data_IF_363437073917
#
_entry.id   IF_363437073917
#
_cell.length_a   1.000
_cell.length_b   1.000
_cell.length_c   1.000
_cell.angle_alpha   90.00
_cell.angle_beta   90.00
_cell.angle_gamma   90.00
#
_symmetry.space_group_name_H-M   'P 1'
#
loop_
_entity.id
_entity.type
_entity.pdbx_description
1 polymer ?
#
# COMPACT_ATOMS: atom_id res chain seq x y z
N UNK A 1 -15.51 -3.89 -4.27
CA UNK A 1 -14.34 -2.48 -4.66
C UNK A 1 -14.05 -1.92 -3.16
N UNK A 2 -12.80 -1.34 -2.90
CA UNK A 2 -12.39 -0.81 -1.79
C UNK A 2 -12.01 1.00 -2.35
N UNK A 3 -11.79 1.98 -1.69
CA UNK A 3 -10.87 3.30 -1.66
C UNK A 3 -10.09 3.23 -0.83
N UNK A 4 -8.77 4.03 -1.11
CA UNK A 4 -7.71 4.52 -0.27
C UNK A 4 -7.51 5.49 -0.27
N UNK A 5 -7.66 6.15 0.99
CA UNK A 5 -7.11 7.48 1.15
C UNK A 5 -5.89 7.94 1.79
N UNK A 6 -4.99 8.43 1.15
CA UNK A 6 -3.83 9.04 1.76
C UNK A 6 -4.18 10.27 3.04
N UNK A 7 -4.51 9.80 3.71
CA UNK A 7 -4.35 10.78 4.91
C UNK A 7 -3.28 11.18 5.55
N UNK A 8 -2.42 11.97 5.03
CA UNK A 8 -1.28 12.76 5.09
C UNK A 8 -1.78 14.52 5.51
N UNK A 9 -1.11 15.37 6.37
CA UNK A 9 -1.80 16.85 6.77
C UNK A 9 -1.65 17.46 5.69
N UNK A 10 -1.01 17.35 4.12
CA UNK A 10 -1.10 17.74 2.91
C UNK A 10 -1.92 17.39 1.61
N UNK A 11 -2.78 16.64 2.37
CA UNK A 11 -3.85 15.95 1.37
C UNK A 11 -5.40 16.92 1.94
N UNK A 12 -5.91 18.10 1.36
CA UNK A 12 -7.00 19.02 1.17
C UNK A 12 -8.03 18.09 0.86
N UNK A 13 -7.78 16.80 0.60
CA UNK A 13 -9.55 15.91 0.00
C UNK A 13 -9.39 14.99 0.77
N UNK A 14 -8.66 14.57 1.77
CA UNK A 14 -9.07 13.63 2.94
C UNK A 14 -10.65 13.66 3.10
N UNK A 15 -11.11 14.80 3.56
CA UNK A 15 -12.75 15.00 4.18
C UNK A 15 -13.99 14.66 3.00
N UNK A 16 -13.27 15.64 2.17
CA UNK A 16 -14.18 15.71 1.00
C UNK A 16 -13.99 13.81 -0.02
N UNK A 17 -12.96 13.14 0.05
CA UNK A 17 -13.42 12.06 -0.27
C UNK A 17 -13.70 10.81 0.52
N UNK A 18 -13.88 11.08 1.76
CA UNK A 18 -14.31 10.41 3.02
C UNK A 18 -15.41 10.65 2.91
N UNK A 19 -16.42 11.69 2.97
CA UNK A 19 -17.87 12.45 1.94
C UNK A 19 -18.33 11.40 1.74
N UNK A 20 -17.57 11.18 0.36
CA UNK A 20 -18.06 10.41 -0.99
C UNK A 20 -18.06 9.14 -0.42
N UNK A 21 -16.99 8.85 0.41
CA UNK A 21 -17.05 6.99 0.57
C UNK A 21 -18.46 6.55 1.32
N UNK A 22 -18.47 8.09 2.57
CA UNK A 22 -19.75 8.07 3.68
C UNK A 22 -21.24 7.64 2.36
N UNK A 23 -21.67 8.65 1.45
CA UNK A 23 -22.83 8.52 0.60
C UNK A 23 -22.74 7.68 -0.41
N UNK A 24 -22.09 6.63 -0.68
CA UNK A 24 -21.93 5.38 -1.48
C UNK A 24 -21.84 4.16 -0.81
N UNK A 25 -21.52 4.43 0.91
CA UNK A 25 -21.32 3.33 1.91
C UNK A 25 -20.39 2.40 1.38
N UNK A 26 -19.19 3.00 1.15
CA UNK A 26 -18.01 2.02 0.05
C UNK A 26 -17.38 0.88 1.73
N UNK A 27 -17.62 -0.37 0.96
CA UNK A 27 -17.27 -1.74 1.94
C UNK A 27 -16.23 -1.53 2.35
N UNK A 28 -14.86 -1.32 2.19
CA UNK A 28 -13.55 -1.27 2.31
C UNK A 28 -13.03 0.02 2.36
N UNK A 29 -12.33 0.80 3.44
CA UNK A 29 -11.65 1.76 3.16
C UNK A 29 -10.06 1.78 3.61
N UNK A 30 -9.32 1.87 2.70
CA UNK A 30 -8.01 1.62 3.02
C UNK A 30 -7.68 2.95 3.59
N UNK A 31 -7.10 2.94 4.53
CA UNK A 31 -5.85 4.31 5.18
C UNK A 31 -4.21 4.15 4.58
N UNK A 32 -3.74 5.02 4.19
CA UNK A 32 -2.06 5.54 4.41
C UNK A 32 -1.61 6.81 4.90
N UNK A 33 -0.34 6.93 5.34
CA UNK A 33 0.51 7.89 6.13
C UNK A 33 -0.20 8.25 7.55
N UNK A 34 -1.45 8.07 7.98
CA UNK A 34 -2.23 8.61 8.98
C UNK A 34 -3.11 7.49 9.52
N UNK A 35 -3.44 6.85 10.88
CA UNK A 35 -4.49 6.68 11.69
C UNK A 35 -5.14 7.00 12.25
N UNK A 36 -6.20 7.36 12.04
CA UNK A 36 -7.31 8.67 12.55
C UNK A 36 -8.66 8.15 13.02
N UNK A 37 -8.64 7.84 14.34
CA UNK A 37 -10.33 7.00 14.81
C UNK A 37 -11.40 7.86 14.29
N UNK A 38 -11.34 9.00 13.98
CA UNK A 38 -12.40 9.98 13.34
C UNK A 38 -13.14 9.44 12.13
N UNK A 39 -12.25 8.71 11.10
CA UNK A 39 -11.99 8.85 10.03
C UNK A 39 -12.59 7.11 10.31
N UNK A 40 -11.92 6.23 10.89
CA UNK A 40 -12.33 4.73 11.64
C UNK A 40 -13.88 4.75 11.50
N UNK A 41 -14.42 5.65 12.87
CA UNK A 41 -15.20 5.87 13.55
C UNK A 41 -16.54 5.96 12.38
N UNK A 42 -16.69 7.11 11.82
CA UNK A 42 -17.18 7.44 10.56
C UNK A 42 -17.27 6.11 9.14
N UNK A 43 -16.38 5.49 9.39
CA UNK A 43 -16.53 4.47 8.07
C UNK A 43 -17.18 3.05 8.67
N UNK A 44 -17.30 2.99 9.88
CA UNK A 44 -17.85 2.18 11.08
C UNK A 44 -19.46 2.28 10.94
N UNK A 45 -19.74 3.67 10.78
CA UNK A 45 -21.00 4.33 11.41
C UNK A 45 -21.96 3.36 9.96
N UNK A 46 -21.22 3.19 9.17
CA UNK A 46 -21.95 2.55 7.72
C UNK A 46 -21.97 1.20 7.77
N UNK A 47 -21.10 0.59 8.63
CA UNK A 47 -20.72 -0.79 8.27
C UNK A 47 -19.93 -1.47 7.30
N UNK A 48 -18.94 0.03 6.97
CA UNK A 48 -17.60 -0.57 6.34
C UNK A 48 -16.66 -1.04 7.04
N UNK A 49 -15.48 -1.21 6.65
CA UNK A 49 -13.93 -1.81 7.57
C UNK A 49 -13.43 -0.94 6.73
N UNK A 50 -12.05 -0.47 7.66
CA UNK A 50 -10.87 0.07 7.07
C UNK A 50 -9.85 -0.62 7.59
N UNK A 51 -8.98 -0.22 6.50
CA UNK A 51 -7.65 -1.45 6.81
C UNK A 51 -6.32 0.01 6.76
N UNK A 52 -5.45 -0.68 6.89
CA UNK A 52 -4.49 0.59 7.69
C UNK A 52 -3.05 0.14 6.81
N UNK A 53 -2.33 1.28 6.38
CA UNK A 53 -0.80 0.63 5.65
C UNK A 53 -0.22 0.94 6.54
N UNK A 54 1.03 -0.18 6.90
CA UNK A 54 2.02 0.06 7.62
C UNK A 54 3.22 -1.08 6.89
N UNK A 55 4.51 -0.13 7.59
CA UNK A 55 6.04 -0.37 7.54
C UNK A 55 6.69 -0.92 8.33
N UNK A 56 6.04 -0.70 10.01
CA UNK A 56 6.65 -1.01 10.88
C UNK A 56 6.01 -1.00 12.01
N UNK A 57 6.10 -1.97 13.18
CA UNK A 57 5.50 -1.88 14.37
C UNK A 57 4.67 -0.59 14.98
N UNK A 58 5.32 0.32 15.48
CA UNK A 58 4.51 1.59 15.89
C UNK A 58 3.51 1.82 14.70
N UNK A 59 3.39 1.75 13.78
CA UNK A 59 2.62 2.04 12.96
C UNK A 59 1.36 1.26 13.10
N UNK A 60 1.69 -0.09 13.29
CA UNK A 60 0.35 -1.02 13.70
C UNK A 60 0.16 -1.01 14.65
N UNK A 61 0.75 -0.96 15.75
CA UNK A 61 0.10 -0.31 17.23
C UNK A 61 -0.94 0.91 17.32
N UNK A 62 -0.42 2.18 16.66
CA UNK A 62 -1.23 3.40 16.11
C UNK A 62 -2.93 2.83 15.51
N UNK A 63 -2.52 1.81 14.42
CA UNK A 63 -3.78 1.73 13.87
C UNK A 63 -4.29 0.67 14.46
N UNK A 64 -3.96 -0.39 15.58
CA UNK A 64 -4.89 -0.62 16.23
C UNK A 64 -5.50 0.04 17.55
N UNK A 65 -4.74 0.82 17.81
CA UNK A 65 -5.30 2.02 19.14
C UNK A 65 -6.82 2.53 18.73
N UNK A 66 -6.41 2.87 17.19
CA UNK A 66 -7.99 3.77 16.63
C UNK A 66 -8.42 2.46 15.85
N UNK A 67 -8.55 1.40 15.99
CA UNK A 67 -9.85 0.68 16.06
C UNK A 67 -9.72 -0.11 14.42
N UNK A 68 -9.16 -0.04 13.54
CA UNK A 68 -8.76 -0.75 12.25
C UNK A 68 -9.15 -1.95 12.43
N UNK A 69 -10.04 -2.41 11.32
CA UNK A 69 -10.71 -3.99 11.34
C UNK A 69 -9.58 -5.05 10.55
N UNK A 70 -8.10 -4.45 9.84
CA UNK A 70 -6.93 -5.18 9.43
C UNK A 70 -6.08 -4.43 9.28
N UNK A 71 -4.82 -4.54 8.75
CA UNK A 71 -3.31 -4.31 8.79
C UNK A 71 -2.51 -4.75 7.18
N UNK A 72 -2.07 -3.42 6.32
CA UNK A 72 -1.78 -3.62 5.27
C UNK A 72 -0.34 -4.13 5.47
N UNK A 73 0.69 -5.07 5.80
CA UNK A 73 1.70 -4.71 5.65
C UNK A 73 2.83 -4.33 4.43
N UNK A 74 3.04 -3.42 4.38
CA UNK A 74 3.87 -2.51 3.21
C UNK A 74 5.65 -3.07 3.17
N UNK A 75 5.76 -4.21 2.87
CA UNK A 75 7.25 -4.76 2.63
C UNK A 75 8.01 -3.76 1.88
N UNK A 76 9.39 -4.68 2.03
CA UNK A 76 10.41 -4.15 0.75
C UNK A 76 10.17 -5.28 -0.33
N UNK A 77 10.19 -4.11 -1.33
CA UNK A 77 9.48 -4.84 -2.66
C UNK A 77 7.85 -4.32 -3.06
N UNK A 78 7.23 -3.79 -2.07
CA UNK A 78 6.05 -3.03 -2.29
C UNK A 78 6.71 -2.03 -3.96
N UNK A 79 5.45 -1.02 -5.24
CA UNK A 79 5.73 -0.60 -5.90
C UNK A 79 5.07 0.56 -5.12
N UNK A 80 6.01 1.66 -5.29
CA UNK A 80 5.13 2.66 -4.64
C UNK A 80 6.08 3.25 -3.23
N UNK A 81 4.84 3.92 -2.69
CA UNK A 81 5.80 4.27 -0.87
C UNK A 81 6.10 2.68 -0.57
N UNK A 82 7.32 2.77 0.52
CA UNK A 82 7.45 1.08 0.79
C UNK A 82 8.02 1.36 1.79
N UNK A 83 7.82 -0.15 3.01
CA UNK A 83 9.49 -0.03 3.92
C UNK A 83 10.44 -0.57 3.60
N UNK A 84 10.95 -0.99 4.29
CA UNK A 84 12.55 -1.89 3.80
C UNK A 84 12.02 -3.12 4.87
N UNK A 85 11.44 -3.45 5.93
CA UNK A 85 10.99 -4.56 6.36
C UNK A 85 10.70 -5.77 5.71
N UNK A 86 11.67 -7.02 5.60
CA UNK A 86 11.27 -7.80 4.75
C UNK A 86 10.27 -8.78 5.30
N UNK A 87 9.06 -9.23 4.06
CA UNK A 87 7.64 -9.66 4.67
C UNK A 87 8.16 -10.72 5.39
N UNK A 88 8.96 -11.89 5.85
CA UNK A 88 9.04 -12.70 6.67
C UNK A 88 9.32 -12.57 8.51
N UNK A 89 9.83 -11.61 8.28
CA UNK A 89 10.19 -10.92 9.55
C UNK A 89 9.31 -9.77 9.96
N UNK A 90 8.74 -8.93 9.12
CA UNK A 90 7.04 -8.10 9.50
C UNK A 90 6.03 -8.35 9.98
N UNK A 91 5.62 -9.47 9.03
CA UNK A 91 4.54 -10.69 9.31
C UNK A 91 4.51 -11.53 11.03
N UNK A 92 6.10 -11.83 11.25
CA UNK A 92 6.10 -12.74 12.34
C UNK A 92 6.11 -11.48 13.25
N UNK A 93 6.39 -10.23 12.94
CA UNK A 93 6.96 -9.25 14.29
C UNK A 93 5.37 -8.91 14.49
N UNK A 94 4.00 -8.48 13.89
CA UNK A 94 3.00 -8.30 14.02
C UNK A 94 2.00 -8.80 14.14
N UNK A 95 2.51 -10.60 13.85
CA UNK A 95 1.46 -11.65 14.92
C UNK A 95 1.84 -11.73 15.94
N UNK A 96 2.64 -11.27 16.55
CA UNK A 96 3.35 -11.69 18.03
C UNK A 96 2.31 -10.77 18.71
N UNK A 97 1.77 -9.78 18.14
CA UNK A 97 0.85 -8.90 19.35
C UNK A 97 -0.78 -8.60 18.70
N UNK A 98 -0.74 -9.07 16.97
CA UNK A 98 -2.11 -8.44 16.23
C UNK A 98 -2.86 -9.57 16.20
N UNK A 99 -3.82 -9.91 16.40
CA UNK A 99 -5.00 -10.65 16.11
C UNK A 99 -6.04 -10.49 15.15
N UNK A 100 -6.05 -9.59 14.48
CA UNK A 100 -7.32 -9.00 13.04
C UNK A 100 -6.39 -9.68 12.25
N UNK A 101 -7.17 -9.16 10.74
CA UNK A 101 -6.83 -9.36 9.44
C UNK A 101 -5.52 -8.74 9.15
N UNK A 102 -4.66 -9.54 8.39
CA UNK A 102 -3.52 -9.17 7.99
C UNK A 102 -3.18 -9.55 6.54
N UNK A 103 -3.29 -8.51 5.57
CA UNK A 103 -2.94 -8.26 4.33
C UNK A 103 -0.77 -8.34 4.37
N UNK A 104 -0.50 -9.02 3.04
CA UNK A 104 0.56 -8.60 2.78
C UNK A 104 0.61 -8.10 1.46
N UNK A 105 1.98 -7.10 1.50
CA UNK A 105 2.09 -6.43 -0.02
C UNK A 105 3.32 -6.15 0.26
N UNK A 106 4.07 -6.40 -1.18
CA UNK A 106 5.34 -6.04 -1.82
C UNK A 106 5.80 -7.81 -1.82
N UNK A 107 6.32 -7.53 -3.52
CA UNK A 107 6.84 -8.50 -4.59
C UNK A 107 6.14 -9.66 -4.97
N UNK A 108 4.94 -8.99 -4.68
CA UNK A 108 3.60 -10.55 -5.24
C UNK A 108 2.96 -9.96 -6.53
N UNK A 109 3.54 -10.82 -7.47
CA UNK A 109 3.28 -10.94 -8.56
C UNK A 109 2.65 -11.89 -9.66
N UNK A 110 2.57 -13.18 -8.93
CA UNK A 110 2.34 -14.16 -9.74
C UNK A 110 1.36 -15.18 -8.26
N UNK A 111 0.77 -16.11 -8.51
CA UNK A 111 0.15 -17.19 -7.82
C UNK A 111 0.94 -17.83 -7.08
N UNK A 112 2.13 -18.28 -7.30
CA UNK A 112 3.19 -18.70 -6.20
C UNK A 112 3.55 -17.57 -5.15
N UNK A 113 3.34 -16.75 -5.64
CA UNK A 113 3.51 -15.47 -4.54
C UNK A 113 3.00 -15.67 -3.66
N UNK A 114 1.48 -15.36 -3.91
CA UNK A 114 0.20 -15.72 -2.81
C UNK A 114 -0.04 -16.43 -2.11
N UNK A 115 0.41 -17.75 -2.84
CA UNK A 115 0.32 -19.02 -1.46
C UNK A 115 1.44 -19.43 -0.61
N UNK A 116 2.66 -18.23 -1.25
CA UNK A 116 3.79 -17.66 0.11
C UNK A 116 3.39 -16.95 0.82
N UNK A 117 3.13 -16.01 0.29
CA UNK A 117 1.99 -14.98 1.30
C UNK A 117 1.25 -15.25 2.80
N UNK A 118 0.59 -16.35 1.94
CA UNK A 118 -0.41 -17.17 2.83
C UNK A 118 0.12 -17.89 4.14
N UNK A 119 0.87 -18.71 3.44
CA UNK A 119 2.28 -19.82 3.92
C UNK A 119 2.82 -19.08 5.33
N UNK A 120 3.31 -17.55 5.28
CA UNK A 120 3.87 -16.77 6.04
C UNK A 120 2.82 -16.34 7.03
N UNK A 121 1.54 -16.69 7.01
CA UNK A 121 0.23 -16.13 7.30
C UNK A 121 -0.01 -14.80 7.45
N UNK A 122 -0.19 -14.53 6.38
CA UNK A 122 -1.30 -13.77 5.64
C UNK A 122 -2.45 -14.30 5.36
N UNK A 123 -3.72 -13.23 5.94
CA UNK A 123 -4.64 -13.63 5.70
C UNK A 123 -5.45 -13.33 4.21
N UNK A 124 -4.61 -12.51 3.49
CA UNK A 124 -4.80 -11.92 2.62
C UNK A 124 -3.24 -11.80 1.26
N UNK A 125 -3.21 -11.78 0.00
CA UNK A 125 -2.21 -11.09 -0.78
C UNK A 125 -2.58 -10.21 -1.36
N UNK A 126 -1.59 -8.76 -1.65
CA UNK A 126 -2.12 -7.51 -2.06
C UNK A 126 -1.19 -7.08 -3.22
N UNK A 127 -1.33 -7.30 -4.54
CA UNK A 127 -0.85 -7.21 -5.77
C UNK A 127 -1.46 -5.61 -6.31
N UNK A 128 -0.08 -4.78 -6.42
CA UNK A 128 -0.37 -3.39 -7.26
C UNK A 128 0.38 -3.34 -8.50
N UNK A 129 1.42 -3.56 -8.76
CA UNK A 129 1.74 -3.51 -10.27
C UNK A 129 1.10 -4.31 -11.45
N UNK A 130 1.22 -5.33 -10.63
CA UNK A 130 0.68 -6.15 -11.84
C UNK A 130 -0.65 -5.87 -12.68
N UNK A 131 -1.60 -5.27 -11.68
CA UNK A 131 -3.00 -4.64 -12.24
C UNK A 131 -2.90 -3.37 -12.81
N UNK A 132 -1.60 -2.68 -13.45
CA UNK A 132 -1.41 -1.01 -14.00
C UNK A 132 -1.15 -2.29 -15.59
N UNK A 133 -0.77 -3.45 -15.81
CA UNK A 133 -0.57 -4.01 -17.32
C UNK A 133 -2.45 -4.43 -17.63
N UNK A 134 -3.40 -4.05 -16.62
CA UNK A 134 -4.69 -4.68 -17.44
C UNK A 134 -5.47 -3.70 -18.19
N UNK A 135 -6.83 -4.52 -19.28
CA UNK A 135 -6.91 -3.78 -20.23
C UNK A 135 -8.12 -2.16 -19.45
N UNK A 136 -8.18 -3.04 -18.36
CA UNK A 136 -9.66 -1.80 -17.55
C UNK A 136 -8.47 -0.67 -16.83
N UNK A 137 -7.26 -0.74 -16.74
CA UNK A 137 -6.59 0.28 -16.04
C UNK A 137 -5.89 1.16 -17.05
N UNK A 138 -5.93 2.77 -16.60
CA UNK A 138 -5.83 3.86 -17.58
C UNK A 138 -4.77 4.18 -17.67
N UNK A 139 -3.44 3.69 -17.32
CA UNK A 139 -2.11 3.59 -17.21
C UNK A 139 -1.98 4.13 -18.92
N UNK A 140 -0.85 4.83 -18.74
CA UNK A 140 -0.52 5.58 -20.10
C UNK A 140 -0.11 4.04 -20.68
N UNK A 141 0.18 3.66 -22.15
CA UNK A 141 0.67 2.17 -23.37
C UNK A 141 2.07 2.40 -23.05
N UNK A 142 2.94 3.44 -22.62
CA UNK A 142 4.45 3.77 -22.75
C UNK A 142 4.56 3.07 -21.70
N UNK A 143 3.65 3.52 -20.56
CA UNK A 143 4.27 3.45 -18.90
C UNK A 143 3.61 1.69 -18.79
N UNK A 144 2.73 1.37 -19.22
CA UNK A 144 2.51 -0.48 -19.44
C UNK A 144 3.80 -0.96 -20.12
N UNK A 145 4.35 -0.33 -21.31
CA UNK A 145 5.60 -0.86 -22.03
C UNK A 145 7.04 -1.19 -20.94
N UNK A 146 6.64 -0.29 -20.66
CA UNK A 146 8.18 0.28 -19.48
C UNK A 146 8.09 -0.49 -18.57
N UNK A 147 6.59 -0.97 -17.42
CA UNK A 147 6.64 -2.25 -16.96
C UNK A 147 6.49 -3.57 -17.43
N UNK A 148 6.57 -3.72 -18.88
CA UNK A 148 6.65 -5.27 -19.50
C UNK A 148 8.46 -5.26 -19.30
N UNK A 149 9.08 -4.17 -20.00
CA UNK A 149 10.46 -4.66 -20.28
C UNK A 149 11.28 -4.52 -19.00
N UNK A 150 10.64 -3.99 -17.74
CA UNK A 150 11.60 -3.39 -16.47
C UNK A 150 11.81 -5.24 -15.94
N UNK A 151 13.00 -5.46 -15.41
CA UNK A 151 13.11 -6.35 -14.21
C UNK A 151 13.33 -5.98 -12.66
N UNK A 152 13.57 -6.51 -12.30
CA UNK A 152 13.98 -6.28 -10.38
C UNK A 152 14.73 -5.46 -10.40
N UNK A 153 16.00 -5.26 -11.10
CA UNK A 153 17.28 -5.01 -11.20
C UNK A 153 16.92 -3.24 -11.64
N UNK A 154 15.74 -2.62 -12.46
CA UNK A 154 15.11 -1.30 -12.66
C UNK A 154 14.64 -1.11 -11.69
N UNK A 155 14.80 -1.39 -10.26
CA UNK A 155 13.66 -0.81 -8.97
C UNK A 155 14.89 -0.02 -8.18
N UNK A 156 14.39 1.67 -8.28
CA UNK A 156 15.09 1.87 -7.53
C UNK A 156 14.28 2.63 -6.19
N UNK A 157 14.57 2.25 -5.15
CA UNK A 157 14.17 2.64 -3.70
C UNK A 157 15.02 4.09 -3.12
N UNK A 158 14.16 5.10 -3.44
CA UNK A 158 14.67 6.34 -2.84
C UNK A 158 13.52 7.26 -2.60
N UNK A 159 13.80 8.49 -2.23
CA UNK A 159 12.44 9.52 -1.64
C UNK A 159 12.51 10.50 -2.69
N UNK A 160 13.76 10.95 -3.61
CA UNK A 160 13.55 12.28 -4.05
C UNK A 160 12.27 12.41 -5.08
N UNK A 161 11.98 12.01 -5.57
CA UNK A 161 10.16 12.06 -6.03
C UNK A 161 9.03 12.56 -5.34
N UNK A 162 9.13 12.34 -4.29
CA UNK A 162 8.01 12.78 -3.38
C UNK A 162 7.80 13.01 -1.55
N UNK A 163 9.77 12.75 -1.56
CA UNK A 163 10.04 13.17 -0.49
C UNK A 163 9.89 12.25 1.14
N UNK A 164 9.15 10.97 0.62
CA UNK A 164 8.61 9.51 1.21
C UNK A 164 9.46 8.51 0.58
N UNK A 165 10.18 7.99 0.79
CA UNK A 165 10.74 6.56 0.18
C UNK A 165 9.76 5.67 -0.37
N UNK A 166 10.04 5.00 -1.52
CA UNK A 166 9.07 4.45 -2.34
C UNK A 166 9.96 3.61 -3.34
N UNK A 167 9.43 2.92 -3.97
CA UNK A 167 9.82 1.86 -5.23
C UNK A 167 9.37 2.12 -6.91
N UNK A 168 10.30 2.96 -7.30
CA UNK A 168 10.07 3.72 -8.92
C UNK A 168 11.14 2.92 -9.78
N UNK A 169 10.36 3.01 -11.05
CA UNK A 169 11.10 2.45 -12.31
C UNK A 169 12.09 3.63 -12.88
N UNK A 170 13.57 2.67 -12.69
CA UNK A 170 14.77 3.52 -13.22
C UNK A 170 13.93 4.05 -14.66
N UNK A 171 13.55 3.27 -15.79
CA UNK A 171 13.58 4.50 -17.09
C UNK A 171 12.52 5.30 -16.23
N UNK A 172 11.49 5.20 -15.88
CA UNK A 172 10.51 6.34 -15.10
C UNK A 172 11.47 7.50 -14.74
N UNK A 173 12.11 7.33 -13.55
CA UNK A 173 13.04 8.46 -13.07
C UNK A 173 14.08 8.91 -14.39
N UNK A 174 14.74 8.11 -14.79
CA UNK A 174 15.49 9.09 -15.97
C UNK A 174 14.69 9.84 -16.78
N UNK A 175 13.18 9.62 -17.57
CA UNK A 175 12.69 9.92 -18.72
C UNK A 175 12.36 11.90 -17.33
N UNK A 176 12.18 11.86 -16.63
CA UNK A 176 11.58 12.76 -15.37
C UNK A 176 13.39 13.69 -14.86
N UNK A 177 14.36 13.36 -15.74
CA UNK A 177 15.60 13.81 -15.36
C UNK A 177 16.32 13.60 -13.86
N UNK A 178 15.71 12.29 -13.28
CA UNK A 178 16.37 12.12 -12.42
C UNK A 178 17.24 11.01 -12.13
N UNK A 179 18.86 11.08 -12.28
CA UNK A 179 19.87 10.08 -12.44
C UNK A 179 20.54 9.46 -10.94
N UNK A 180 21.45 8.49 -11.55
CA UNK A 180 22.12 8.28 -10.25
C UNK A 180 22.62 8.80 -8.97
N UNK A 181 23.11 10.19 -9.31
CA UNK A 181 22.96 11.04 -8.10
C UNK A 181 22.52 11.60 -6.99
N UNK A 182 21.02 11.26 -7.47
CA UNK A 182 19.68 11.67 -6.89
C UNK A 182 19.73 10.55 -6.16
N UNK A 183 19.47 9.11 -5.81
CA UNK A 183 18.87 7.89 -5.56
C UNK A 183 19.73 7.69 -4.37
#
# INVERSE_FOLDING_TARGET
FGVNIIVHPTNIRVQADLEICVKHKVPLVITSLGAVSQLVDTVHSYGGIVYHDIIKKRHAEKADEVGVDGLILVTAGAGGHAGLKNPMSLISLIKSFYSKKIILSGCISNGRDIASALQMGADIAYMGTRFINVKESRADEDYKKMIINSTAEDIVYTACVSGVHGNFLRPSLEAMGITEEFW
#
